data_IF_786606381959
#
_entry.id   IF_786606381959
#
_cell.length_a   1.000
_cell.length_b   1.000
_cell.length_c   1.000
_cell.angle_alpha   90.00
_cell.angle_beta   90.00
_cell.angle_gamma   90.00
#
_symmetry.space_group_name_H-M   'P 1'
#
loop_
_entity.id
_entity.type
_entity.pdbx_description
1 polymer ?
#
# COMPACT_ATOMS: atom_id res chain seq x y z
N UNK A 1 5.84 16.64 -36.92
CA UNK A 1 6.06 16.22 -35.30
C UNK A 1 8.32 15.43 -35.83
N UNK A 2 8.32 15.99 -35.10
CA UNK A 2 10.41 15.66 -35.38
C UNK A 2 10.61 13.97 -34.98
N UNK A 3 11.37 13.13 -35.27
CA UNK A 3 11.31 11.99 -34.59
C UNK A 3 11.80 11.99 -32.97
N UNK A 4 12.60 13.09 -32.98
CA UNK A 4 12.83 12.62 -31.02
C UNK A 4 11.64 12.77 -30.39
N UNK A 5 10.43 13.52 -30.73
CA UNK A 5 9.10 13.85 -30.48
C UNK A 5 8.59 12.23 -29.92
N UNK A 6 8.51 11.68 -31.31
CA UNK A 6 8.16 10.20 -31.12
C UNK A 6 8.91 9.02 -29.93
N UNK A 7 9.90 9.39 -30.66
CA UNK A 7 10.95 8.05 -29.07
C UNK A 7 10.32 8.75 -27.71
N UNK A 8 9.85 10.11 -27.61
CA UNK A 8 9.60 10.41 -25.78
C UNK A 8 8.10 9.71 -25.92
N UNK A 9 7.79 10.37 -26.51
CA UNK A 9 5.93 9.44 -26.46
C UNK A 9 6.18 8.21 -26.47
N UNK A 10 6.74 7.20 -26.95
CA UNK A 10 6.82 5.68 -27.23
C UNK A 10 7.56 5.42 -25.99
N UNK A 11 8.16 5.72 -25.25
CA UNK A 11 9.25 5.37 -24.03
C UNK A 11 8.18 6.25 -22.40
N UNK A 12 7.22 7.13 -23.10
CA UNK A 12 6.25 7.66 -21.75
C UNK A 12 5.18 6.04 -21.93
N UNK A 13 4.38 5.98 -22.75
CA UNK A 13 3.88 5.03 -23.29
C UNK A 13 4.04 3.54 -22.86
N UNK A 14 5.75 3.18 -22.73
CA UNK A 14 6.26 1.78 -22.03
C UNK A 14 6.02 1.66 -20.93
N UNK A 15 6.59 2.96 -20.05
CA UNK A 15 6.57 2.88 -18.50
C UNK A 15 5.64 2.78 -18.18
N UNK A 16 4.79 3.46 -18.52
CA UNK A 16 3.20 3.55 -17.66
C UNK A 16 2.32 1.76 -17.96
N UNK A 17 2.69 1.28 -19.32
CA UNK A 17 2.01 -0.15 -19.70
C UNK A 17 2.68 -1.44 -18.91
N UNK A 18 4.04 -1.02 -18.90
CA UNK A 18 4.86 -1.78 -17.85
C UNK A 18 4.39 -1.91 -16.53
N UNK A 19 4.21 -0.54 -15.91
CA UNK A 19 3.77 -0.69 -14.43
C UNK A 19 2.32 -1.20 -14.36
N UNK A 20 1.18 -0.75 -14.80
CA UNK A 20 0.14 -1.56 -15.43
C UNK A 20 -0.33 -2.91 -15.27
N UNK A 21 1.20 -3.34 -15.97
CA UNK A 21 0.92 -5.26 -16.23
C UNK A 21 1.66 -5.55 -14.93
N UNK A 22 2.45 -5.17 -14.65
CA UNK A 22 3.16 -5.49 -12.93
C UNK A 22 2.30 -5.74 -11.81
N UNK A 23 1.21 -4.53 -12.07
CA UNK A 23 0.24 -4.79 -10.67
C UNK A 23 -0.65 -5.19 -11.10
N UNK A 24 -1.42 -5.63 -12.38
CA UNK A 24 -2.39 -6.58 -13.00
C UNK A 24 -1.89 -7.75 -12.66
N UNK A 25 -0.34 -8.57 -13.05
CA UNK A 25 -0.33 -10.19 -12.39
C UNK A 25 0.03 -9.97 -11.33
N UNK A 26 0.24 -9.05 -10.77
CA UNK A 26 -0.17 -9.32 -8.77
C UNK A 26 -1.04 -9.38 -8.29
N UNK A 27 -2.28 -8.73 -9.04
CA UNK A 27 -3.70 -8.51 -8.39
C UNK A 27 -4.22 -9.67 -8.72
N UNK A 28 -4.10 -10.12 -10.08
CA UNK A 28 -4.62 -11.79 -10.60
C UNK A 28 -3.73 -13.01 -9.59
N UNK A 29 -2.55 -12.36 -8.75
CA UNK A 29 -1.84 -13.45 -8.49
C UNK A 29 -2.52 -13.33 -7.06
N UNK A 30 -2.86 -12.54 -6.31
CA UNK A 30 -3.50 -12.58 -5.13
C UNK A 30 -4.53 -13.47 -5.28
N UNK A 31 -5.68 -12.77 -6.35
CA UNK A 31 -7.11 -13.40 -6.40
C UNK A 31 -6.87 -14.88 -6.47
N UNK A 32 -5.91 -15.33 -7.54
CA UNK A 32 -5.68 -16.55 -8.01
C UNK A 32 -5.45 -17.48 -6.91
N UNK A 33 -4.20 -17.07 -5.91
CA UNK A 33 -3.65 -17.55 -4.92
C UNK A 33 -5.01 -17.56 -3.19
N UNK A 34 -6.15 -17.12 -3.33
CA UNK A 34 -6.95 -16.96 -2.84
C UNK A 34 -8.38 -17.97 -2.80
N UNK A 35 -8.49 -18.43 -4.59
CA UNK A 35 -9.50 -18.58 -5.46
C UNK A 35 -8.86 -20.60 -5.03
N UNK A 36 -7.44 -20.67 -5.34
CA UNK A 36 -6.80 -22.09 -5.32
C UNK A 36 -6.51 -22.14 -4.04
N UNK A 37 -7.39 -23.66 -3.61
CA UNK A 37 -6.71 -23.86 -2.14
C UNK A 37 -5.66 -24.25 -1.59
N UNK A 38 -4.69 -24.97 -2.80
CA UNK A 38 -2.98 -25.47 -2.75
C UNK A 38 -2.18 -24.36 -2.67
N UNK A 39 -2.65 -22.81 -2.65
CA UNK A 39 -2.04 -21.46 -3.13
C UNK A 39 -2.18 -20.76 -1.66
N UNK A 40 -3.10 -21.12 -1.04
CA UNK A 40 -3.90 -20.49 0.49
C UNK A 40 -2.49 -20.29 1.42
N UNK A 41 -1.71 -21.14 1.09
CA UNK A 41 -0.52 -21.11 1.98
C UNK A 41 0.39 -19.43 1.61
N UNK A 42 0.27 -19.12 0.41
CA UNK A 42 1.22 -18.02 0.31
C UNK A 42 0.15 -16.97 0.80
N UNK A 43 -1.02 -16.78 0.94
CA UNK A 43 -1.56 -15.28 1.69
C UNK A 43 -1.28 -15.50 3.23
N UNK A 44 -0.82 -16.59 4.04
CA UNK A 44 -1.22 -16.36 5.55
C UNK A 44 0.53 -16.05 6.12
N UNK A 45 0.48 -15.16 6.48
CA UNK A 45 1.40 -14.21 7.69
C UNK A 45 1.04 -13.78 8.97
N UNK A 46 2.33 -13.91 9.44
CA UNK A 46 1.82 -13.75 11.25
C UNK A 46 0.92 -14.64 11.95
N UNK A 47 0.40 -14.01 12.38
CA UNK A 47 -1.10 -14.15 13.20
C UNK A 47 -2.02 -15.56 12.67
N UNK A 48 -1.97 -15.95 11.30
CA UNK A 48 -2.52 -16.89 10.29
C UNK A 48 -1.36 -17.93 9.62
N UNK A 49 -0.34 -17.72 10.32
CA UNK A 49 0.80 -18.44 9.41
C UNK A 49 0.50 -19.66 10.38
N UNK A 50 0.72 -21.07 9.30
CA UNK A 50 0.94 -22.46 10.29
C UNK A 50 2.41 -22.55 10.55
N UNK A 51 2.93 -22.86 11.71
CA UNK A 51 3.95 -23.49 11.89
C UNK A 51 4.80 -24.15 11.41
N UNK A 52 4.22 -25.19 11.22
CA UNK A 52 4.64 -26.32 10.42
C UNK A 52 4.89 -25.94 8.63
N UNK A 53 4.64 -24.99 8.12
CA UNK A 53 5.08 -24.58 6.78
C UNK A 53 6.06 -24.27 7.34
N UNK A 54 6.54 -23.07 8.19
CA UNK A 54 7.81 -22.13 8.43
C UNK A 54 8.79 -22.67 8.63
N UNK A 55 8.46 -24.15 9.28
CA UNK A 55 9.72 -25.04 9.50
C UNK A 55 10.53 -26.00 8.44
N UNK A 56 9.36 -26.39 7.55
CA UNK A 56 10.10 -27.15 6.36
C UNK A 56 10.47 -26.09 5.15
N UNK A 57 10.25 -25.24 5.06
CA UNK A 57 10.40 -24.12 4.03
C UNK A 57 11.17 -22.73 4.75
N UNK A 58 12.25 -23.12 5.23
CA UNK A 58 12.57 -21.63 6.13
C UNK A 58 13.33 -20.23 5.41
N UNK A 59 13.92 -21.08 4.08
CA UNK A 59 14.42 -19.87 3.46
C UNK A 59 13.23 -18.82 2.41
N UNK A 60 11.90 -19.29 2.24
CA UNK A 60 10.97 -19.12 1.80
C UNK A 60 10.38 -17.92 2.77
N UNK A 61 10.95 -17.90 3.55
CA UNK A 61 10.15 -16.58 4.61
C UNK A 61 11.31 -15.96 5.56
N UNK A 62 10.67 -14.05 5.69
CA UNK A 62 11.41 -13.61 6.50
C UNK A 62 10.81 -13.54 7.38
N UNK A 63 11.60 -12.03 8.53
CA UNK A 63 10.97 -11.64 9.41
C UNK A 63 10.07 -10.34 9.07
N UNK A 64 8.75 -11.18 9.87
CA UNK A 64 8.12 -9.86 9.86
C UNK A 64 7.88 -8.53 9.74
N UNK A 65 9.32 -8.02 10.94
CA UNK A 65 9.66 -6.59 10.85
C UNK A 65 10.12 -6.29 9.66
N UNK A 66 10.85 -6.70 8.66
CA UNK A 66 11.57 -6.59 7.22
C UNK A 66 9.59 -5.45 6.81
N UNK A 67 8.95 -5.67 7.09
CA UNK A 67 7.96 -4.38 6.58
C UNK A 67 8.47 -2.90 6.79
N UNK A 68 9.66 -2.85 7.54
CA UNK A 68 10.55 -1.75 7.74
C UNK A 68 11.06 -1.14 6.14
N UNK A 69 11.44 -2.77 5.41
CA UNK A 69 12.44 -2.31 4.52
C UNK A 69 11.56 -1.67 3.10
N UNK A 70 10.77 -2.00 3.13
CA UNK A 70 9.24 -1.35 2.33
C UNK A 70 9.14 0.24 2.37
N UNK A 71 8.77 0.74 3.64
CA UNK A 71 8.74 2.31 4.24
C UNK A 71 10.22 2.87 4.11
N UNK A 72 11.34 2.16 4.31
CA UNK A 72 12.64 2.70 3.85
C UNK A 72 12.98 3.10 2.01
N UNK A 73 12.45 1.99 1.60
CA UNK A 73 12.45 2.08 -0.01
C UNK A 73 11.44 3.24 -0.81
N UNK A 74 10.19 3.53 0.30
CA UNK A 74 9.52 4.01 -0.31
C UNK A 74 9.80 5.45 0.01
N UNK A 75 10.40 6.12 1.02
CA UNK A 75 10.90 7.15 1.56
C UNK A 75 11.97 7.61 0.77
N UNK A 76 13.10 6.44 0.70
CA UNK A 76 13.96 7.19 -0.40
C UNK A 76 13.55 7.36 -1.77
N UNK A 77 12.31 6.51 -2.17
CA UNK A 77 12.19 7.04 -3.76
C UNK A 77 11.52 8.57 -3.84
N UNK A 78 10.45 8.69 -2.75
CA UNK A 78 10.00 10.01 -2.42
C UNK A 78 10.30 10.72 -2.27
N UNK A 79 11.89 11.05 -1.81
CA UNK A 79 12.92 11.73 -1.15
C UNK A 79 13.78 12.39 -2.89
N UNK A 80 13.74 11.42 -3.42
CA UNK A 80 14.71 11.19 -4.65
C UNK A 80 13.64 11.75 -5.73
N UNK A 81 12.69 11.98 -5.66
CA UNK A 81 11.71 12.33 -6.70
C UNK A 81 11.70 13.88 -6.05
N UNK A 82 10.86 14.29 -4.76
CA UNK A 82 11.13 16.08 -4.31
C UNK A 82 12.22 16.19 -4.85
N UNK A 83 13.87 15.83 -4.60
CA UNK A 83 15.22 16.65 -4.92
C UNK A 83 15.32 16.59 -6.51
N UNK A 84 14.46 15.93 -7.21
CA UNK A 84 14.43 15.52 -8.84
C UNK A 84 13.75 16.63 -9.34
N UNK A 85 12.44 17.02 -8.84
CA UNK A 85 11.42 17.28 -8.88
C UNK A 85 10.96 18.91 -8.76
N UNK A 86 11.40 18.94 -7.28
CA UNK A 86 11.38 20.22 -6.68
C UNK A 86 10.13 20.37 -5.46
N UNK A 87 9.58 20.95 -4.57
CA UNK A 87 8.63 21.38 -4.52
C UNK A 87 8.00 22.82 -4.76
N UNK A 88 6.75 22.41 -5.86
CA UNK A 88 6.24 22.96 -6.26
C UNK A 88 4.78 22.55 -6.49
N UNK A 89 3.84 23.68 -7.16
CA UNK A 89 2.35 23.34 -7.11
C UNK A 89 2.06 22.20 -8.09
N UNK A 90 2.50 21.14 -8.34
CA UNK A 90 2.31 20.31 -9.46
C UNK A 90 1.67 18.90 -8.92
N UNK A 91 0.95 18.27 -9.56
CA UNK A 91 0.56 16.87 -8.87
C UNK A 91 1.88 16.03 -8.51
N UNK A 92 2.74 16.08 -9.47
CA UNK A 92 3.97 15.13 -8.88
C UNK A 92 4.62 15.37 -7.37
N UNK A 93 4.38 16.65 -7.32
CA UNK A 93 5.18 17.04 -5.97
C UNK A 93 4.28 17.07 -4.79
N UNK A 94 3.26 17.05 -4.71
CA UNK A 94 1.86 16.89 -4.05
C UNK A 94 1.92 15.27 -3.42
N UNK A 95 2.53 14.43 -4.42
CA UNK A 95 1.68 13.16 -4.26
C UNK A 95 3.11 12.54 -3.62
N UNK A 96 4.35 13.33 -3.78
CA UNK A 96 5.85 12.52 -3.53
C UNK A 96 5.44 13.24 -1.49
N UNK A 97 4.97 14.60 -1.87
CA UNK A 97 5.18 14.92 -0.35
C UNK A 97 4.14 13.75 0.59
N UNK A 98 3.03 13.72 -0.26
CA UNK A 98 2.28 12.58 0.78
C UNK A 98 2.82 11.24 0.58
N UNK A 99 3.29 10.47 -0.19
CA UNK A 99 4.48 9.27 -0.13
C UNK A 99 5.57 9.77 1.20
N UNK A 100 6.25 10.83 1.05
CA UNK A 100 7.18 11.40 2.12
C UNK A 100 6.95 10.99 3.14
N UNK A 101 5.75 11.65 3.55
CA UNK A 101 4.89 12.33 4.84
C UNK A 101 4.70 10.85 5.26
N UNK A 102 3.94 9.76 4.46
CA UNK A 102 3.50 8.44 5.00
C UNK A 102 4.99 7.53 5.30
N UNK A 103 5.29 7.23 4.11
CA UNK A 103 6.58 6.14 4.51
C UNK A 103 7.46 6.83 5.92
N UNK A 104 7.64 8.53 6.19
CA UNK A 104 8.55 8.46 7.82
C UNK A 104 7.89 8.58 8.74
N UNK A 105 6.41 8.42 8.83
CA UNK A 105 5.23 7.81 9.66
C UNK A 105 5.10 6.47 9.72
N UNK A 106 5.23 5.79 9.07
CA UNK A 106 5.18 4.38 8.80
C UNK A 106 6.85 3.64 9.24
N UNK A 107 7.74 4.54 9.22
CA UNK A 107 8.79 4.01 9.64
C UNK A 107 8.86 4.05 10.91
N UNK A 108 8.83 5.24 11.79
CA UNK A 108 8.61 5.52 12.95
C UNK A 108 7.35 4.75 13.42
N UNK A 109 6.36 4.57 12.94
CA UNK A 109 5.30 2.90 13.87
C UNK A 109 6.01 1.65 13.59
N UNK A 110 7.01 1.28 12.38
CA UNK A 110 7.17 0.52 12.64
C UNK A 110 8.44 0.45 13.56
N UNK A 111 9.40 0.97 13.83
CA UNK A 111 10.81 1.37 14.29
C UNK A 111 10.27 1.24 16.23
N UNK A 112 9.02 1.66 16.70
CA UNK A 112 8.77 2.10 17.96
C UNK A 112 7.18 1.85 18.43
N UNK A 113 6.53 1.51 17.73
CA UNK A 113 5.17 1.33 17.96
C UNK A 113 4.47 -0.09 17.65
N UNK A 114 4.90 -0.49 16.66
CA UNK A 114 4.71 -1.67 16.39
C UNK A 114 5.20 -2.86 17.22
N UNK A 115 4.41 -4.05 18.03
CA UNK A 115 4.99 -4.89 18.61
C UNK A 115 4.98 -6.09 17.80
N UNK A 116 6.31 -6.27 16.98
CA UNK A 116 5.96 -7.83 16.19
C UNK A 116 6.28 -8.60 17.01
N UNK A 117 5.72 -10.13 16.84
CA UNK A 117 6.21 -11.23 17.38
C UNK A 117 7.47 -11.51 16.48
N UNK A 118 8.34 -12.06 17.85
CA UNK A 118 9.91 -12.62 17.19
C UNK A 118 9.77 -13.72 16.34
N UNK A 119 8.36 -14.92 16.63
CA UNK A 119 8.37 -15.56 15.12
C UNK A 119 7.25 -15.21 14.26
N UNK A 120 6.75 -14.59 14.37
CA UNK A 120 6.25 -13.74 12.72
C UNK A 120 7.05 -13.57 11.71
N UNK A 121 6.34 -14.23 11.05
CA UNK A 121 7.17 -14.58 9.33
C UNK A 121 6.50 -13.69 8.36
N UNK A 122 6.74 -13.05 7.40
CA UNK A 122 5.84 -13.23 5.93
C UNK A 122 6.89 -14.03 4.95
N UNK A 123 5.72 -14.28 3.88
CA UNK A 123 6.30 -15.26 2.59
C UNK A 123 7.15 -14.28 2.00
N UNK A 124 8.07 -14.93 1.09
CA UNK A 124 9.18 -14.10 0.62
C UNK A 124 8.16 -13.64 -0.84
N UNK A 125 6.91 -14.37 -1.87
CA UNK A 125 6.42 -13.63 -2.43
C UNK A 125 5.47 -12.43 -2.05
N UNK A 126 4.84 -12.34 -0.63
CA UNK A 126 4.56 -11.14 0.01
C UNK A 126 5.48 -10.12 0.26
N UNK A 127 6.76 -10.21 0.27
CA UNK A 127 7.49 -9.53 0.67
C UNK A 127 8.47 -8.79 -1.03
N UNK A 128 8.45 -9.53 -1.94
CA UNK A 128 8.65 -8.91 -3.34
C UNK A 128 7.28 -8.17 -4.01
N UNK A 129 6.06 -8.69 -3.32
CA UNK A 129 5.19 -8.45 -3.89
C UNK A 129 5.36 -6.76 -3.39
N UNK A 130 5.39 -6.71 -2.05
CA UNK A 130 5.85 -5.28 -1.23
C UNK A 130 6.62 -4.28 -1.84
N UNK A 131 7.58 -4.86 -1.95
CA UNK A 131 9.01 -4.07 -2.86
C UNK A 131 8.52 -3.80 -4.29
N UNK A 132 7.88 -4.26 -4.34
CA UNK A 132 6.77 -4.02 -6.20
C UNK A 132 6.28 -3.03 -6.31
N UNK A 133 4.92 -2.89 -5.22
CA UNK A 133 4.13 -2.00 -4.90
C UNK A 133 4.96 -0.80 -4.59
N UNK A 134 5.47 -0.39 -3.34
CA UNK A 134 5.95 0.63 -2.56
C UNK A 134 7.37 1.49 -4.32
N UNK A 135 7.90 0.39 -5.20
CA UNK A 135 8.50 0.89 -6.40
C UNK A 135 8.00 1.48 -7.07
N UNK A 136 6.50 1.35 -7.40
CA UNK A 136 5.89 1.69 -8.58
C UNK A 136 5.33 2.63 -7.89
N UNK A 137 4.77 2.88 -6.96
CA UNK A 137 3.83 4.09 -6.22
C UNK A 137 4.50 5.27 -6.41
N UNK A 138 5.77 5.66 -6.50
CA UNK A 138 6.37 6.15 -6.63
C UNK A 138 7.50 6.22 -8.31
N UNK A 139 7.38 5.30 -8.83
CA UNK A 139 8.39 5.43 -10.17
C UNK A 139 7.04 5.96 -10.85
N UNK A 140 5.73 5.60 -11.19
CA UNK A 140 5.04 6.04 -12.03
C UNK A 140 5.36 7.51 -11.91
N UNK A 141 5.33 8.58 -11.04
CA UNK A 141 5.71 9.83 -10.99
C UNK A 141 6.72 10.48 -11.04
N UNK A 142 7.83 9.86 -10.79
CA UNK A 142 9.37 10.07 -11.36
C UNK A 142 9.82 9.27 -12.87
N UNK A 143 9.72 8.28 -12.93
CA UNK A 143 9.80 8.43 -14.54
C UNK A 143 9.37 9.45 -15.80
N UNK A 144 8.27 9.79 -15.62
CA UNK A 144 7.90 10.54 -16.75
C UNK A 144 8.96 11.84 -17.00
N UNK A 145 9.09 12.60 -15.60
CA UNK A 145 10.50 13.49 -15.72
C UNK A 145 11.85 12.91 -16.29
N UNK A 146 12.08 11.75 -15.80
CA UNK A 146 13.27 11.05 -16.28
C UNK A 146 13.79 10.87 -18.00
N UNK A 147 12.70 9.97 -18.63
CA UNK A 147 12.49 9.06 -19.68
C UNK A 147 11.90 10.06 -20.62
N UNK A 148 10.99 11.12 -20.15
CA UNK A 148 10.43 11.81 -21.33
C UNK A 148 11.18 13.51 -21.12
N UNK A 149 12.15 13.51 -20.74
CA UNK A 149 12.31 14.93 -20.46
C UNK A 149 11.12 15.99 -20.26
N UNK A 150 9.99 16.03 -19.58
CA UNK A 150 8.65 16.16 -19.30
C UNK A 150 8.98 18.07 -18.86
N UNK A 151 9.05 19.05 -20.12
CA UNK A 151 9.22 20.36 -19.46
C UNK A 151 8.98 20.65 -17.78
N UNK A 152 9.70 21.27 -16.52
CA UNK A 152 9.23 21.93 -15.82
C UNK A 152 7.98 22.49 -16.10
N UNK A 153 7.06 22.66 -15.38
CA UNK A 153 5.59 23.33 -15.79
C UNK A 153 4.65 22.64 -16.50
N UNK A 154 5.16 21.17 -17.15
CA UNK A 154 3.94 20.94 -18.13
C UNK A 154 3.11 20.23 -17.28
N UNK A 155 3.49 20.11 -16.23
CA UNK A 155 1.62 19.34 -15.58
C UNK A 155 0.98 20.59 -15.67
N UNK A 156 -0.70 19.92 -16.05
CA UNK A 156 -2.06 20.87 -16.12
C UNK A 156 -2.01 21.11 -14.38
N UNK A 157 -2.01 22.38 -14.16
CA UNK A 157 -2.68 22.72 -12.94
C UNK A 157 -3.93 21.69 -12.12
N UNK A 158 -3.66 21.41 -10.76
CA UNK A 158 -4.47 20.71 -10.22
C UNK A 158 -5.59 21.59 -9.81
N UNK A 159 -7.25 20.94 -9.95
CA UNK A 159 -7.98 21.82 -9.38
C UNK A 159 -8.22 22.11 -7.89
N UNK A 160 -8.42 23.08 -7.33
CA UNK A 160 -8.05 23.55 -5.79
C UNK A 160 -9.55 22.08 -5.15
N UNK A 161 -10.22 21.90 -5.77
CA UNK A 161 -11.17 20.81 -5.44
C UNK A 161 -10.69 19.27 -4.97
N UNK A 162 -9.93 19.61 -5.87
CA UNK A 162 -9.33 17.78 -6.05
C UNK A 162 -8.14 17.93 -5.27
N UNK A 163 -7.46 18.83 -5.26
CA UNK A 163 -6.37 18.96 -3.81
C UNK A 163 -6.96 19.03 -2.03
N UNK A 164 -7.87 19.71 -2.44
CA UNK A 164 -8.72 19.89 -1.17
C UNK A 164 -9.07 18.08 -0.80
N UNK A 165 -9.92 17.71 -1.26
CA UNK A 165 -10.00 16.45 -1.44
C UNK A 165 -9.30 15.09 -1.19
N UNK A 166 -8.07 15.24 -1.76
CA UNK A 166 -7.13 14.45 -1.40
C UNK A 166 -6.57 14.50 -0.17
N UNK A 167 -6.04 16.16 -0.02
CA UNK A 167 -5.45 16.41 1.25
C UNK A 167 -6.42 15.87 2.53
N UNK A 168 -7.80 15.67 2.45
CA UNK A 168 -8.77 15.60 3.76
C UNK A 168 -8.90 14.21 3.43
N UNK A 169 -9.11 13.29 2.12
CA UNK A 169 -8.59 11.47 2.22
C UNK A 169 -7.36 11.06 3.13
N UNK A 170 -6.16 12.04 2.62
CA UNK A 170 -5.22 11.62 2.96
C UNK A 170 -4.83 12.07 4.42
N UNK A 171 -4.98 12.99 5.04
CA UNK A 171 -5.10 13.54 6.29
C UNK A 171 -6.32 12.78 6.91
N UNK A 172 -7.07 12.22 7.02
CA UNK A 172 -7.82 11.55 7.68
C UNK A 172 -7.68 9.88 8.09
N UNK A 173 -7.10 9.27 6.48
CA UNK A 173 -6.68 7.98 6.32
C UNK A 173 -5.10 7.80 7.43
N UNK A 174 -4.34 8.85 7.29
CA UNK A 174 -3.08 8.69 7.71
C UNK A 174 -3.36 8.85 9.50
N UNK A 175 -4.00 10.10 10.00
CA UNK A 175 -4.12 9.94 11.22
C UNK A 175 -4.80 9.44 11.83
N UNK A 176 -5.97 8.66 11.27
CA UNK A 176 -6.82 7.14 11.80
C UNK A 176 -6.22 5.91 11.35
N UNK A 177 -5.24 5.88 10.99
CA UNK A 177 -4.10 4.93 10.88
C UNK A 177 -3.21 4.68 11.80
N UNK A 178 -2.72 5.85 12.38
CA UNK A 178 -1.78 6.03 13.47
C UNK A 178 -2.52 5.82 14.52
N UNK A 179 -3.68 6.63 14.42
CA UNK A 179 -4.27 5.78 15.84
C UNK A 179 -4.84 4.38 16.57
N UNK A 180 -5.01 3.92 14.83
CA UNK A 180 -5.76 2.26 15.10
C UNK A 180 -4.06 1.46 15.22
N UNK A 181 -2.93 1.46 14.76
CA UNK A 181 -1.61 1.31 14.94
C UNK A 181 -1.39 1.47 16.12
N UNK A 182 -1.42 2.68 16.97
CA UNK A 182 -1.14 2.66 18.40
C UNK A 182 -2.11 2.25 19.35
N UNK A 183 -3.55 1.95 18.85
CA UNK A 183 -4.38 1.06 19.60
C UNK A 183 -3.69 -0.54 19.61
N UNK A 184 -3.74 -0.93 18.30
CA UNK A 184 -3.58 -2.47 18.22
C UNK A 184 -1.79 -2.68 19.40
N UNK A 185 -1.14 -1.99 18.99
CA UNK A 185 -0.16 -2.00 19.62
C UNK A 185 0.26 -2.18 21.52
N UNK A 186 -1.34 -1.51 22.02
CA UNK A 186 -1.83 -1.68 23.62
C UNK A 186 -2.46 -2.61 23.83
N UNK A 187 -3.13 -3.18 22.73
CA UNK A 187 -4.20 -4.84 22.97
C UNK A 187 -2.78 -5.18 23.37
N UNK A 188 -3.80 -6.64 24.46
CA UNK A 188 -2.70 -8.04 24.17
C UNK A 188 -3.13 -8.60 23.09
N UNK A 189 -1.56 -9.41 22.52
CA UNK A 189 -1.33 -10.12 21.15
C UNK A 189 -2.42 -11.09 20.94
N UNK A 190 -2.86 -10.73 19.41
CA UNK A 190 -3.96 -11.65 19.15
C UNK A 190 -5.46 -11.51 19.81
N UNK A 191 -5.92 -10.44 20.11
CA UNK A 191 -7.25 -9.89 20.91
C UNK A 191 -7.42 -8.95 19.97
N UNK A 192 -9.69 -9.23 19.75
CA UNK A 192 -9.97 -7.81 18.78
C UNK A 192 -10.01 -6.98 19.36
N UNK A 193 -9.83 -5.71 18.24
CA UNK A 193 -9.75 -4.72 18.31
C UNK A 193 -10.95 -4.04 18.91
N UNK A 194 -11.69 -3.36 19.95
CA UNK A 194 -13.03 -2.56 19.62
C UNK A 194 -13.11 -1.06 19.68
N UNK A 195 -12.05 -0.42 19.05
CA UNK A 195 -12.15 1.08 19.55
C UNK A 195 -12.41 1.58 18.07
N UNK A 196 -13.16 3.09 18.17
CA UNK A 196 -13.54 3.36 16.69
C UNK A 196 -13.99 2.77 15.98
N UNK A 197 -13.38 3.07 14.69
CA UNK A 197 -13.82 2.30 13.33
C UNK A 197 -14.09 0.32 13.65
N UNK A 198 -13.21 -0.32 14.19
CA UNK A 198 -13.02 -1.98 14.87
C UNK A 198 -14.20 -2.07 15.24
N UNK A 199 -15.22 -1.33 15.69
CA UNK A 199 -16.89 -1.32 16.22
C UNK A 199 -17.61 -2.18 14.51
N UNK A 200 -17.34 -1.48 13.65
CA UNK A 200 -17.99 -1.46 12.86
C UNK A 200 -17.28 -2.61 11.40
N UNK A 201 -15.83 -2.74 11.23
CA UNK A 201 -14.95 -3.28 10.40
C UNK A 201 -13.71 -4.09 11.08
N UNK A 202 -13.36 -5.63 10.63
CA UNK A 202 -12.20 -6.04 11.37
C UNK A 202 -10.90 -5.63 10.91
N UNK A 203 -11.13 -4.98 10.05
CA UNK A 203 -9.71 -4.21 9.62
C UNK A 203 -9.54 -2.46 9.33
N UNK A 204 -9.62 -1.93 10.75
CA UNK A 204 -9.98 -0.76 10.65
C UNK A 204 -8.80 0.72 9.94
N UNK A 205 -7.49 0.07 10.23
CA UNK A 205 -6.06 0.68 9.61
C UNK A 205 -6.10 0.10 8.37
N UNK A 206 -6.80 -0.70 7.56
CA UNK A 206 -6.55 -1.12 6.21
C UNK A 206 -7.77 -0.18 5.51
N UNK A 207 -8.59 0.14 5.73
CA UNK A 207 -9.34 0.81 4.86
C UNK A 207 -9.01 2.39 5.01
N UNK A 208 -7.68 2.88 6.01
CA UNK A 208 -7.50 4.30 6.27
C UNK A 208 -6.28 3.61 4.68
N UNK A 209 -5.55 3.01 4.94
CA UNK A 209 -4.63 2.67 3.08
C UNK A 209 -5.41 2.65 2.21
N UNK A 210 -6.41 2.16 2.03
CA UNK A 210 -7.62 3.09 1.04
C UNK A 210 -7.40 3.92 0.62
N UNK A 211 -8.10 4.88 1.69
CA UNK A 211 -8.36 6.52 1.42
C UNK A 211 -6.71 7.12 0.75
N UNK A 212 -5.65 6.60 2.00
CA UNK A 212 -4.38 7.56 1.52
C UNK A 212 -4.35 7.28 0.06
N UNK A 213 -4.36 5.97 -0.62
CA UNK A 213 -4.19 5.65 -2.04
C UNK A 213 -5.21 6.35 -2.62
N UNK A 214 -6.14 6.58 -2.48
CA UNK A 214 -7.12 6.98 -3.17
C UNK A 214 -6.99 8.66 -3.23
N UNK A 215 -6.86 8.89 -2.24
CA UNK A 215 -6.17 10.61 -1.83
C UNK A 215 -4.93 10.55 -3.49
N UNK A 216 -4.14 9.81 -3.79
CA UNK A 216 -2.89 9.13 -4.60
C UNK A 216 -4.07 9.68 -6.09
N UNK A 217 -5.12 9.04 -6.49
CA UNK A 217 -5.65 8.98 -7.54
C UNK A 217 -6.42 9.95 -7.79
N UNK A 218 -7.20 10.85 -6.76
CA UNK A 218 -7.78 11.95 -7.02
C UNK A 218 -7.36 12.94 -7.66
N UNK A 219 -5.58 12.66 -7.26
CA UNK A 219 -4.79 13.84 -7.84
C UNK A 219 -4.24 13.40 -9.23
N UNK A 220 -3.71 12.38 -9.38
CA UNK A 220 -3.30 11.58 -10.86
C UNK A 220 -4.01 11.43 -11.48
N UNK A 221 -5.19 10.94 -11.25
CA UNK A 221 -5.95 9.95 -12.60
C UNK A 221 -5.76 9.54 -13.66
N UNK A 222 -4.44 8.68 -13.68
CA UNK A 222 -4.21 8.02 -14.56
C UNK A 222 -3.73 6.57 -14.43
N UNK A 223 -4.04 5.22 -15.45
CA UNK A 223 -4.52 4.06 -15.08
C UNK A 223 -3.60 3.44 -13.92
N UNK A 224 -2.40 3.50 -14.00
CA UNK A 224 -1.42 3.35 -12.85
C UNK A 224 -2.00 3.46 -11.00
N UNK A 225 -2.04 4.65 -11.11
CA UNK A 225 -2.74 5.31 -9.92
C UNK A 225 -4.35 4.72 -9.44
N UNK A 226 -4.84 4.48 -10.56
CA UNK A 226 -6.04 3.24 -10.74
C UNK A 226 -5.68 1.93 -10.07
N UNK A 227 -4.60 1.48 -10.61
CA UNK A 227 -4.47 0.03 -9.87
C UNK A 227 -4.20 -0.15 -9.17
N UNK A 228 -2.98 0.69 -8.93
CA UNK A 228 -2.56 0.73 -7.09
C UNK A 228 -4.04 0.88 -6.22
N UNK A 229 -4.96 1.65 -6.53
CA UNK A 229 -6.00 1.56 -5.21
C UNK A 229 -6.62 0.29 -5.81
N UNK A 230 -6.91 -0.78 -6.78
CA UNK A 230 -7.15 -1.92 -6.80
C UNK A 230 -6.59 -2.67 -5.91
N UNK A 231 -5.01 -2.87 -6.64
CA UNK A 231 -4.21 -3.00 -5.70
C UNK A 231 -4.21 -3.63 -3.98
N UNK A 232 -4.47 -2.52 -3.49
CA UNK A 232 -4.35 -1.90 -2.08
C UNK A 232 -5.72 -2.93 -1.77
N UNK A 233 -6.93 -2.51 -2.23
CA UNK A 233 -8.14 -3.01 -1.98
C UNK A 233 -8.03 -4.56 -2.29
N UNK A 234 -7.53 -5.44 -2.93
CA UNK A 234 -7.29 -6.65 -3.07
C UNK A 234 -6.77 -7.61 -2.18
N UNK A 235 -5.05 -6.96 -2.22
CA UNK A 235 -4.34 -7.37 -0.95
C UNK A 235 -4.60 -7.22 0.04
N UNK A 236 -5.31 -5.62 0.81
CA UNK A 236 -5.73 -5.75 1.94
C UNK A 236 -6.61 -6.03 2.29
N UNK A 237 -7.73 -6.55 1.52
CA UNK A 237 -8.98 -7.17 1.28
C UNK A 237 -9.02 -8.44 1.75
N UNK A 238 -7.96 -9.32 1.21
CA UNK A 238 -7.22 -10.71 1.47
C UNK A 238 -7.17 -10.96 2.52
N UNK A 239 -5.77 -9.87 2.85
CA UNK A 239 -5.34 -9.66 4.38
C UNK A 239 -6.62 -9.55 5.56
N UNK A 240 -7.54 -8.90 5.59
CA UNK A 240 -8.67 -8.75 6.49
C UNK A 240 -9.53 -9.81 6.17
N UNK A 241 -10.18 -10.82 5.30
CA UNK A 241 -10.72 -12.08 5.47
C UNK A 241 -10.01 -13.14 6.27
N UNK A 242 -8.60 -12.83 5.94
CA UNK A 242 -8.03 -14.27 6.63
C UNK A 242 -8.15 -13.70 8.48
N UNK A 243 -7.57 -12.23 8.74
CA UNK A 243 -8.24 -12.19 9.79
C UNK A 243 -9.45 -12.03 10.82
N UNK A 244 -10.34 -11.93 10.10
CA UNK A 244 -11.63 -12.29 10.32
C UNK A 244 -11.90 -13.49 10.50
N UNK A 245 -11.22 -14.49 9.57
CA UNK A 245 -11.56 -15.98 9.61
C UNK A 245 -10.60 -15.95 11.23
N UNK A 246 -9.36 -15.91 11.49
CA UNK A 246 -9.36 -15.92 12.73
C UNK A 246 -9.34 -15.56 13.58
N UNK A 247 -10.35 -14.31 14.02
CA UNK A 247 -11.33 -13.82 14.85
C UNK A 247 -12.27 -14.70 15.68
N UNK A 248 -12.71 -15.14 14.10
CA UNK A 248 -14.31 -16.01 14.39
C UNK A 248 -13.84 -17.28 14.94
N UNK A 249 -12.83 -17.70 14.28
CA UNK A 249 -12.21 -19.57 14.90
C UNK A 249 -11.98 -19.51 16.56
N UNK A 250 -11.51 -18.32 17.01
CA UNK A 250 -11.30 -17.99 18.64
C UNK A 250 -12.41 -17.26 18.81
N UNK A 251 -13.59 -17.16 18.52
CA UNK A 251 -14.74 -17.25 18.86
C UNK A 251 -14.82 -15.36 19.30
N UNK A 252 -13.51 -14.21 19.08
CA UNK A 252 -13.93 -12.85 19.37
C UNK A 252 -15.51 -12.45 18.86
N UNK A 253 -15.43 -11.39 19.32
CA UNK A 253 -16.74 -10.55 19.15
C UNK A 253 -15.91 -9.72 18.32
N UNK A 254 -16.47 -9.35 17.13
CA UNK A 254 -15.58 -8.66 15.83
C UNK A 254 -16.92 -7.53 15.03
N UNK A 255 -16.23 -6.56 14.68
CA UNK A 255 -17.43 -5.58 13.45
C UNK A 255 -17.89 -6.80 12.77
N UNK A 256 -19.32 -6.26 12.02
CA UNK A 256 -20.25 -6.98 10.86
C UNK A 256 -19.48 -7.11 9.61
N UNK A 257 -18.33 -5.84 9.14
CA UNK A 257 -18.22 -5.76 8.29
C UNK A 257 -16.31 -6.20 8.12
N UNK A 258 -15.86 -6.81 7.08
CA UNK A 258 -14.68 -7.17 7.46
C UNK A 258 -13.54 -5.40 6.75
N UNK A 259 -13.64 -4.89 6.23
CA UNK A 259 -12.64 -3.95 5.85
C UNK A 259 -13.38 -2.31 5.32
N UNK A 260 -14.74 -2.50 4.30
CA UNK A 260 -14.67 -1.19 4.06
C UNK A 260 -16.46 -1.08 4.83
N UNK A 261 -16.52 0.25 5.30
CA UNK A 261 -17.67 -0.06 6.67
C UNK A 261 -19.55 0.14 5.57
N UNK A 262 -20.03 -0.97 6.00
CA UNK A 262 -21.58 -0.87 5.62
C UNK A 262 -21.78 -1.21 4.04
N UNK A 263 -20.32 -1.72 3.42
CA UNK A 263 -20.24 -2.91 2.26
C UNK A 263 -19.74 -4.03 2.41
N UNK A 264 -18.60 -4.29 2.87
CA UNK A 264 -17.63 -5.40 3.15
C UNK A 264 -16.89 -5.65 4.27
#
# INVERSE_FOLDING_TARGET
MSSSCKVILVLADYHTSLFNAALLIGIISVISAKLIPKLNGLLKYGKTLDVGSVTKWKWLYVPKSWFLHFYILDLTWALSGLLLIGLKSSRSSIILLFNFVQASRRIYECAYVSKFAEYSKIHLSHYLAGILFYTIANLQIIAPHILANVPDGSETTVPQWSALLASSLFMMGSIDQFVNHCHLANLKKYTAPSFGLFRYVVCAHYFDEILIYLAEYVILQNSTSFLIVIWVIVNLGTSAYETRSFYTEKRFLVGPYIMIPMVW
#
